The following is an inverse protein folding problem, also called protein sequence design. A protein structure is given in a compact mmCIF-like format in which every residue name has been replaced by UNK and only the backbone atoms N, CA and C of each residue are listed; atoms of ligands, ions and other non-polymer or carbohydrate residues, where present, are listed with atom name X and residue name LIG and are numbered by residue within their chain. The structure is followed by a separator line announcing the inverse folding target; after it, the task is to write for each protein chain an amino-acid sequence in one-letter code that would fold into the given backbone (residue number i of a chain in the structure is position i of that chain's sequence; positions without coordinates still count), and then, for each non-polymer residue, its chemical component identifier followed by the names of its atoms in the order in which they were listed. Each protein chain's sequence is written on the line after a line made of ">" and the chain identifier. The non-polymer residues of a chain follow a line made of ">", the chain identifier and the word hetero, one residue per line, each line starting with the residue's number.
data_IF_244154313180
#
_entry.id   IF_244154313180
#
_cell.length_a   1.000
_cell.length_b   1.000
_cell.length_c   1.000
_cell.angle_alpha   90.00
_cell.angle_beta   90.00
_cell.angle_gamma   90.00
#
_symmetry.space_group_name_H-M   'P 1'
#
loop_
_entity.id
_entity.type
_entity.pdbx_description
1 polymer ?
#
# COMPACT_ATOMS: atom_id res chain seq x y z
N UNK A 1 24.08 -7.79 -5.56
CA UNK A 1 23.70 -7.47 -4.39
C UNK A 1 22.99 -7.90 -3.42
N UNK A 2 22.09 -8.13 -3.57
CA UNK A 2 20.87 -8.98 -3.16
C UNK A 2 21.66 -10.59 -2.60
N UNK A 3 21.88 -11.33 -3.28
CA UNK A 3 21.96 -12.73 -3.29
C UNK A 3 23.51 -13.02 -2.12
N UNK A 4 24.09 -12.09 -1.78
CA UNK A 4 24.94 -11.73 -0.61
C UNK A 4 24.18 -11.71 0.93
N UNK A 5 22.81 -11.59 1.10
CA UNK A 5 22.51 -10.59 2.25
C UNK A 5 22.31 -11.59 3.06
N UNK A 6 22.19 -11.62 4.43
CA UNK A 6 22.06 -12.51 5.32
C UNK A 6 20.33 -12.98 5.49
N UNK A 7 20.03 -14.34 6.01
CA UNK A 7 18.63 -14.88 6.05
C UNK A 7 17.61 -13.52 6.57
N UNK A 8 17.64 -12.95 7.39
CA UNK A 8 17.20 -11.85 8.44
C UNK A 8 16.67 -10.27 6.99
N UNK A 9 17.89 -10.06 5.94
CA UNK A 9 17.71 -9.19 5.06
C UNK A 9 16.28 -8.78 4.51
N UNK A 10 15.48 -9.59 4.18
CA UNK A 10 13.86 -8.94 3.71
C UNK A 10 13.38 -8.35 4.72
N UNK A 11 13.29 -8.75 5.84
CA UNK A 11 11.96 -8.08 6.96
C UNK A 11 12.61 -6.88 7.24
N UNK A 12 14.31 -7.04 7.84
CA UNK A 12 15.00 -5.83 8.32
C UNK A 12 15.12 -4.78 6.99
N UNK A 13 15.21 -5.33 5.68
CA UNK A 13 15.09 -3.93 4.61
C UNK A 13 13.40 -3.66 4.65
N UNK A 14 12.13 -4.33 4.64
CA UNK A 14 11.24 -3.95 4.88
C UNK A 14 11.04 -2.92 6.53
N UNK A 15 11.40 -3.09 7.53
CA UNK A 15 11.32 -2.33 8.25
C UNK A 15 12.09 -1.17 8.62
N UNK A 16 13.40 -0.95 7.74
CA UNK A 16 14.18 -0.04 7.61
C UNK A 16 13.51 1.18 7.27
N UNK A 17 12.89 0.83 5.48
CA UNK A 17 12.41 1.51 4.99
C UNK A 17 11.02 1.92 5.24
N UNK A 18 10.07 1.08 6.03
CA UNK A 18 8.96 1.42 6.71
C UNK A 18 9.17 2.54 7.42
N UNK A 19 10.31 2.48 8.31
CA UNK A 19 10.41 3.64 9.76
C UNK A 19 10.51 4.87 8.93
N UNK A 20 11.22 4.62 7.63
CA UNK A 20 12.26 5.74 7.27
C UNK A 20 11.07 6.94 6.57
N UNK A 21 10.05 6.02 6.14
CA UNK A 21 9.21 6.74 5.63
C UNK A 21 8.07 7.70 7.06
N UNK A 22 7.62 6.42 7.40
CA UNK A 22 6.56 6.47 8.45
C UNK A 22 6.96 8.03 9.58
N UNK A 23 8.05 7.78 10.17
CA UNK A 23 8.54 8.94 11.12
C UNK A 23 8.57 10.29 10.25
N UNK A 24 9.61 9.88 9.39
CA UNK A 24 9.64 11.44 8.48
C UNK A 24 8.03 11.96 7.79
N UNK A 25 7.40 11.41 7.59
CA UNK A 25 5.48 11.47 7.63
C UNK A 25 5.26 12.10 8.92
N UNK A 26 5.45 11.60 9.78
CA UNK A 26 4.72 11.83 11.48
C UNK A 26 5.49 12.99 12.08
N UNK A 27 6.32 12.89 12.14
CA UNK A 27 7.60 14.33 12.71
C UNK A 27 7.67 15.57 11.76
N UNK A 28 7.95 15.44 10.67
CA UNK A 28 8.46 16.55 9.96
C UNK A 28 7.27 17.44 9.50
N UNK A 29 7.81 19.00 9.62
CA UNK A 29 6.59 19.65 9.30
C UNK A 29 6.44 19.49 8.00
N UNK A 30 5.06 20.00 8.10
CA UNK A 30 4.05 19.59 6.89
C UNK A 30 4.54 20.48 5.88
N UNK A 31 4.33 19.78 4.89
CA UNK A 31 5.08 20.95 3.29
C UNK A 31 6.56 20.39 3.14
N UNK A 32 7.33 19.78 4.05
CA UNK A 32 8.48 19.79 4.06
C UNK A 32 8.97 18.53 2.62
N UNK A 33 10.28 18.25 2.11
CA UNK A 33 10.85 17.53 1.40
C UNK A 33 11.18 15.85 2.46
N UNK A 34 10.91 16.07 3.72
CA UNK A 34 11.39 15.11 4.57
C UNK A 34 10.80 13.91 4.17
N UNK A 35 9.40 13.42 4.07
CA UNK A 35 8.99 12.58 3.30
C UNK A 35 9.13 12.40 2.26
N UNK A 36 9.74 12.71 0.98
CA UNK A 36 9.39 12.24 -0.12
C UNK A 36 11.26 11.60 0.08
N UNK A 37 12.30 12.16 0.88
CA UNK A 37 13.36 11.38 1.01
C UNK A 37 13.32 10.02 1.33
N UNK A 38 12.28 10.06 2.83
CA UNK A 38 12.05 8.83 3.54
C UNK A 38 11.52 7.33 2.08
N UNK A 39 10.41 8.40 1.68
CA UNK A 39 9.62 7.54 0.62
C UNK A 39 10.23 7.03 -0.44
N UNK A 40 11.64 8.10 -1.05
CA UNK A 40 12.64 7.48 -1.80
C UNK A 40 13.15 5.71 -1.29
N UNK A 41 13.92 6.31 0.20
CA UNK A 41 14.24 5.06 0.95
C UNK A 41 13.48 3.87 0.94
N UNK A 42 12.13 4.41 1.33
CA UNK A 42 11.30 2.80 1.13
C UNK A 42 11.16 2.21 -0.20
N UNK A 43 11.12 3.24 -1.72
CA UNK A 43 10.98 2.16 -2.73
C UNK A 43 12.16 1.82 -2.98
N UNK A 44 13.79 1.89 -2.73
CA UNK A 44 14.65 1.27 -2.88
C UNK A 44 14.83 0.18 -2.03
N UNK A 45 14.41 0.30 -0.47
CA UNK A 45 14.51 -0.82 0.28
C UNK A 45 13.38 -1.88 0.12
N UNK A 46 12.02 -1.68 -0.38
CA UNK A 46 10.93 -2.28 -0.79
C UNK A 46 11.33 -3.22 -1.75
N UNK A 47 11.83 -2.69 -3.18
CA UNK A 47 12.34 -3.18 -4.19
C UNK A 47 13.67 -4.71 -3.69
N UNK A 48 14.45 -3.88 -2.58
CA UNK A 48 15.32 -4.99 -2.27
C UNK A 48 15.18 -6.32 -1.10
N UNK A 49 14.21 -5.65 -0.36
CA UNK A 49 13.03 -6.74 0.39
C UNK A 49 12.39 -7.85 -0.24
N UNK A 50 12.05 -7.66 -1.29
CA UNK A 50 11.55 -8.78 -2.23
C UNK A 50 12.08 -9.08 -3.76
N UNK A 51 13.70 -8.84 -3.80
CA UNK A 51 14.58 -9.47 -4.67
C UNK A 51 14.88 -10.60 -4.74
N UNK A 52 14.02 -11.27 -3.35
CA UNK A 52 14.79 -13.04 -3.50
C UNK A 52 13.30 -13.58 -3.22
N UNK A 53 13.07 -14.96 -3.27
CA UNK A 53 12.37 -15.43 -2.95
C UNK A 53 11.98 -15.47 -1.11
N UNK A 54 10.78 -14.95 -0.95
CA UNK A 54 10.46 -14.98 0.23
C UNK A 54 9.96 -16.53 1.26
N UNK A 55 11.20 -17.05 1.64
CA UNK A 55 11.22 -18.45 1.99
C UNK A 55 11.87 -18.74 3.40
N UNK A 56 12.45 -17.82 4.12
CA UNK A 56 12.92 -17.07 5.97
C UNK A 56 11.43 -17.38 6.42
N UNK A 57 11.60 -18.13 7.83
CA UNK A 57 11.07 -17.89 8.96
C UNK A 57 10.50 -16.46 9.53
N UNK A 58 10.74 -15.25 8.84
CA UNK A 58 10.75 -14.16 9.44
C UNK A 58 9.50 -13.07 8.07
N UNK A 59 10.18 -14.28 7.28
CA UNK A 59 9.96 -13.07 5.94
C UNK A 59 8.37 -13.15 5.36
N UNK A 60 7.42 -14.10 5.85
CA UNK A 60 5.64 -13.09 5.96
C UNK A 60 5.77 -11.86 6.84
N UNK A 61 6.19 -11.29 7.47
CA UNK A 61 6.30 -9.77 7.97
C UNK A 61 6.15 -9.47 6.94
N UNK A 62 7.11 -9.31 5.43
CA UNK A 62 7.36 -8.58 4.62
C UNK A 62 5.96 -7.73 4.39
N UNK A 63 4.40 -8.51 3.61
CA UNK A 63 3.65 -7.93 3.32
C UNK A 63 2.92 -7.24 4.38
N UNK A 64 2.71 -7.64 5.85
CA UNK A 64 2.02 -6.68 6.40
C UNK A 64 2.99 -5.35 6.74
N UNK A 65 4.33 -5.47 6.96
CA UNK A 65 5.06 -4.00 7.45
C UNK A 65 4.85 -3.41 6.00
N UNK A 66 5.19 -3.43 4.93
CA UNK A 66 4.46 -2.50 3.82
C UNK A 66 2.91 -2.01 3.71
N UNK A 67 1.92 -2.99 4.33
CA UNK A 67 0.90 -2.03 4.58
C UNK A 67 0.70 -1.14 5.45
N UNK A 68 1.28 -1.63 7.00
CA UNK A 68 1.31 -0.75 7.69
C UNK A 68 2.36 0.38 7.27
N UNK A 69 3.28 0.68 6.71
CA UNK A 69 3.83 1.51 6.30
C UNK A 69 3.48 2.14 5.29
N UNK A 70 2.58 1.89 4.45
CA UNK A 70 1.60 2.83 3.48
C UNK A 70 0.47 3.10 4.41
N UNK A 71 0.00 2.68 4.84
CA UNK A 71 -1.72 3.28 5.53
C UNK A 71 -1.03 4.47 6.62
N UNK A 72 0.13 4.45 7.51
CA UNK A 72 -0.03 5.31 8.62
C UNK A 72 0.87 6.08 7.48
N UNK A 73 1.55 6.57 6.90
CA UNK A 73 2.48 7.46 5.94
C UNK A 73 1.34 8.08 5.68
N UNK A 74 0.00 7.89 4.81
CA UNK A 74 -1.15 8.60 4.44
C UNK A 74 -2.02 9.20 5.32
N UNK A 75 -1.86 8.40 6.86
CA UNK A 75 -2.76 8.94 7.75
C UNK A 75 -1.95 10.29 8.58
N UNK A 76 -0.46 9.92 8.70
CA UNK A 76 0.58 10.84 9.50
C UNK A 76 0.86 11.79 8.27
N UNK A 77 0.80 12.31 7.17
CA UNK A 77 0.78 13.25 6.32
C UNK A 77 -0.64 13.86 6.23
N UNK A 78 -1.96 13.59 6.34
CA UNK A 78 -3.05 14.16 6.31
C UNK A 78 -3.30 15.01 7.91
N UNK A 79 -3.12 14.36 8.90
CA UNK A 79 -2.91 14.99 10.09
C UNK A 79 -2.10 15.82 10.13
N UNK A 80 -0.68 16.10 9.86
CA UNK A 80 -0.30 16.95 9.81
C UNK A 80 -0.28 18.00 8.55
N UNK A 81 -0.92 17.69 7.86
CA UNK A 81 -1.72 18.81 6.84
C UNK A 81 -2.78 19.66 7.65
N UNK A 82 -3.42 19.21 9.16
CA UNK A 82 -4.24 20.43 9.69
C UNK A 82 -5.44 20.14 9.19
N UNK A 83 -6.13 19.76 8.18
CA UNK A 83 -7.39 20.54 7.47
C UNK A 83 -8.13 19.00 7.42
N UNK A 84 -9.78 19.91 7.84
CA UNK A 84 -10.81 19.11 8.13
C UNK A 84 -11.38 17.75 7.65
N UNK A 85 -10.64 18.06 6.26
CA UNK A 85 -11.09 17.06 4.92
C UNK A 85 -10.25 16.05 4.96
N UNK A 86 -8.80 16.42 5.42
CA UNK A 86 -7.91 15.21 4.79
C UNK A 86 -7.82 13.95 5.17
N UNK A 87 -7.86 13.82 6.65
CA UNK A 87 -8.02 12.39 7.31
C UNK A 87 -9.13 11.78 6.68
N UNK A 88 -10.06 12.32 6.40
CA UNK A 88 -11.34 11.60 5.87
C UNK A 88 -10.69 10.63 4.49
N UNK A 89 -10.04 11.99 3.60
CA UNK A 89 -9.69 11.81 2.06
C UNK A 89 -8.44 10.57 2.77
N UNK A 90 -7.91 10.75 3.31
CA UNK A 90 -6.87 9.99 3.34
C UNK A 90 -7.29 8.18 3.57
N UNK A 91 -8.15 8.54 4.99
CA UNK A 91 -9.08 6.99 4.73
C UNK A 91 -9.60 6.54 3.85
N UNK A 92 -10.53 7.25 3.17
CA UNK A 92 -11.23 6.91 2.03
C UNK A 92 -9.85 6.14 0.70
N UNK A 93 -8.59 6.58 0.77
CA UNK A 93 -7.41 6.08 -0.01
C UNK A 93 -6.89 4.51 0.57
N UNK A 94 -7.02 4.32 1.96
CA UNK A 94 -6.77 3.50 2.96
C UNK A 94 -7.97 2.49 2.61
N UNK A 95 -8.79 3.08 2.87
CA UNK A 95 -10.01 1.73 2.34
C UNK A 95 -9.77 1.33 0.54
N UNK A 96 -9.68 2.60 -0.42
CA UNK A 96 -9.31 1.80 -1.23
C UNK A 96 -8.56 0.79 -1.56
N UNK A 97 -7.22 0.93 -1.23
CA UNK A 97 -6.21 0.23 -1.37
C UNK A 97 -6.64 -1.20 -0.40
N UNK A 98 -7.05 -1.50 0.90
CA UNK A 98 -7.21 -2.28 1.45
C UNK A 98 -8.28 -3.19 0.56
N UNK A 99 -8.84 -2.71 0.23
CA UNK A 99 -10.10 -3.47 -0.79
C UNK A 99 -9.61 -4.40 -1.56
N UNK A 100 -8.52 -3.62 -2.18
CA UNK A 100 -7.65 -4.00 -3.39
C UNK A 100 -6.96 -5.03 -2.67
N UNK A 101 -6.56 -5.22 -1.79
CA UNK A 101 -5.77 -6.25 -1.15
C UNK A 101 -6.73 -7.40 -0.68
N UNK A 102 -7.61 -6.95 0.24
CA UNK A 102 -8.52 -8.18 0.51
C UNK A 102 -9.19 -8.95 -0.91
N UNK A 103 -9.65 -8.19 -1.98
CA UNK A 103 -9.77 -8.73 -2.88
C UNK A 103 -9.09 -9.72 -4.11
N UNK A 104 -7.55 -9.61 -4.00
CA UNK A 104 -6.37 -10.09 -3.85
C UNK A 104 -6.68 -11.68 -2.88
N UNK A 105 -6.38 -11.74 -1.66
CA UNK A 105 -6.51 -13.05 -0.77
C UNK A 105 -7.95 -13.37 -1.08
N UNK A 106 -8.96 -13.13 -1.72
CA UNK A 106 -9.82 -14.04 -1.85
C UNK A 106 -9.67 -14.71 -2.95
N UNK A 107 -9.43 -13.90 -4.07
CA UNK A 107 -9.16 -14.64 -5.40
C UNK A 107 -7.75 -15.89 -5.27
N UNK A 108 -6.74 -15.49 -4.83
CA UNK A 108 -6.09 -16.11 -4.16
C UNK A 108 -6.80 -17.45 -3.69
N UNK A 109 -7.56 -17.42 -2.36
CA UNK A 109 -8.26 -18.77 -1.48
C UNK A 109 -9.11 -18.97 -2.18
N UNK A 110 -9.66 -18.26 -3.48
CA UNK A 110 -10.71 -19.20 -4.07
C UNK A 110 -9.97 -20.28 -5.47
N UNK A 111 -8.60 -19.92 -5.07
CA UNK A 111 -7.89 -20.91 -6.39
C UNK A 111 -7.82 -20.01 -8.00
N UNK A 112 -8.50 -18.75 -7.81
CA UNK A 112 -8.26 -17.98 -9.14
C UNK A 112 -7.31 -17.19 -9.28
N UNK A 113 -6.19 -17.43 -8.58
CA UNK A 113 -4.98 -16.68 -8.56
C UNK A 113 -4.93 -14.99 -7.58
N UNK A 114 -3.55 -14.21 -8.78
CA UNK A 114 -3.54 -12.99 -8.76
C UNK A 114 -4.16 -12.54 -9.56
N UNK A 115 -4.16 -10.96 -9.13
CA UNK A 115 -5.09 -9.81 -10.09
C UNK A 115 -4.56 -9.37 -11.19
N UNK A 116 -5.15 -9.24 -12.67
CA UNK A 116 -4.09 -8.78 -14.12
C UNK A 116 -3.31 -8.42 -13.86
N UNK A 117 -2.16 -8.38 -13.80
CA UNK A 117 -0.39 -7.10 -13.79
C UNK A 117 -0.59 -6.36 -14.34
N UNK A 118 -1.66 -5.64 -15.14
CA UNK A 118 -1.67 -4.29 -15.57
C UNK A 118 -2.47 -3.59 -14.59
N UNK A 119 -3.60 -4.39 -13.73
CA UNK A 119 -4.44 -4.10 -13.28
C UNK A 119 -3.56 -3.68 -11.61
N UNK A 120 -2.33 -4.11 -11.02
CA UNK A 120 -1.39 -4.09 -10.37
C UNK A 120 -0.14 -2.85 -10.93
N UNK A 121 0.04 -2.91 -12.12
CA UNK A 121 0.68 -1.66 -12.59
C UNK A 121 0.23 -0.27 -12.76
N UNK A 122 -1.42 -0.36 -12.86
CA UNK A 122 -1.84 0.40 -12.84
C UNK A 122 -2.69 1.50 -11.40
N UNK A 123 -2.19 0.37 -10.18
CA UNK A 123 -2.91 0.77 -8.87
C UNK A 123 -1.67 1.10 -8.66
N UNK A 124 -0.09 1.57 -9.12
CA UNK A 124 0.91 1.97 -9.18
C UNK A 124 2.20 1.21 -7.64
N UNK A 125 1.31 0.31 -7.31
CA UNK A 125 2.28 -0.50 -6.09
C UNK A 125 1.74 0.42 -4.54
N UNK A 126 2.24 -0.21 -3.54
CA UNK A 126 2.43 0.60 -2.69
C UNK A 126 3.71 1.62 -2.42
N UNK A 127 4.92 1.31 -3.20
CA UNK A 127 5.78 2.10 -3.35
C UNK A 127 5.62 3.53 -3.55
N UNK A 128 5.01 3.14 -5.05
CA UNK A 128 4.69 4.18 -6.47
C UNK A 128 3.67 5.35 -5.45
N UNK A 129 2.57 4.65 -4.89
CA UNK A 129 1.71 5.39 -4.29
C UNK A 129 2.17 6.25 -3.14
N UNK A 130 2.86 5.78 -2.24
CA UNK A 130 3.56 6.19 -0.89
C UNK A 130 4.66 7.57 -1.64
N UNK A 131 5.05 7.52 -2.91
CA UNK A 131 5.90 8.39 -2.96
C UNK A 131 5.49 9.15 -3.77
N UNK A 132 4.12 8.88 -4.50
CA UNK A 132 3.38 10.06 -4.75
C UNK A 132 2.42 10.84 -4.00
N UNK A 133 1.91 10.21 -2.62
CA UNK A 133 1.17 10.91 -1.80
C UNK A 133 2.40 11.91 -1.04
N UNK A 134 3.65 11.25 -1.16
CA UNK A 134 4.57 12.11 -0.56
C UNK A 134 5.23 13.47 -0.86
N UNK A 135 5.05 12.94 -2.49
CA UNK A 135 5.04 14.17 -3.48
C UNK A 135 4.00 15.21 -3.37
N UNK A 136 2.84 14.92 -3.08
CA UNK A 136 1.83 15.69 -2.97
C UNK A 136 1.60 16.48 -1.60
N UNK A 137 2.33 16.01 -0.64
CA UNK A 137 2.06 16.59 0.43
C UNK A 137 2.90 17.62 0.52
N UNK A 138 4.68 17.08 0.35
CA UNK A 138 5.23 18.55 0.05
C UNK A 138 4.84 19.37 -0.63
N UNK A 139 4.25 19.04 -1.97
CA UNK A 139 4.04 20.45 -3.14
C UNK A 139 2.92 21.31 -2.27
N UNK A 140 1.88 20.58 -1.78
CA UNK A 140 0.55 20.57 -1.49
C UNK A 140 0.12 20.80 0.00
N UNK A 141 1.05 20.48 0.74
CA UNK A 141 0.44 20.08 2.05
C UNK A 141 0.16 21.78 3.24
N UNK A 142 0.59 22.60 2.62
CA UNK A 142 0.11 23.50 3.13
C UNK A 142 -1.32 24.19 2.55
N UNK A 143 -1.75 23.81 1.64
CA UNK A 143 -2.96 24.37 0.98
C UNK A 143 -4.17 23.41 0.64
N UNK A 144 -5.64 24.13 0.70
CA UNK A 144 -6.53 22.91 0.59
C UNK A 144 -6.82 21.58 -0.59
N UNK A 145 -5.00 21.86 -1.36
CA UNK A 145 -4.80 21.40 -2.93
C UNK A 145 -4.50 19.73 -2.22
N UNK A 146 -3.81 19.70 -1.21
CA UNK A 146 -3.31 17.96 -0.45
C UNK A 146 -4.80 17.41 -0.30
N UNK A 147 -6.00 18.05 0.13
CA UNK A 147 -7.17 16.84 0.65
C UNK A 147 -7.77 16.69 -0.79
N UNK A 148 -7.66 17.52 -2.02
CA UNK A 148 -8.17 17.35 -2.79
C UNK A 148 -7.77 16.25 -3.70
N UNK A 149 -6.13 16.24 -3.82
CA UNK A 149 -5.31 15.76 -4.18
C UNK A 149 -5.56 14.16 -3.69
N UNK A 150 -5.86 14.43 -2.24
CA UNK A 150 -5.79 12.82 -1.93
C UNK A 150 -7.24 11.97 -1.89
N UNK A 151 -8.84 12.87 -2.22
CA UNK A 151 -9.73 12.48 -2.80
C UNK A 151 -10.07 12.22 -4.38
N UNK A 152 -8.62 12.97 -4.47
CA UNK A 152 -8.85 12.29 -6.35
C UNK A 152 -8.64 11.03 -6.56
N UNK A 153 -7.01 10.96 -5.90
CA UNK A 153 -6.60 9.82 -5.70
C UNK A 153 -7.09 8.58 -5.03
N UNK A 154 -7.89 8.49 -4.58
CA UNK A 154 -8.79 7.96 -3.36
C UNK A 154 -9.79 7.23 -4.53
N UNK A 155 -10.41 7.99 -4.81
CA UNK A 155 -11.82 7.98 -5.98
C UNK A 155 -11.19 7.12 -6.77
N UNK A 156 -10.32 7.33 -8.00
CA UNK A 156 -9.44 6.86 -9.11
C UNK A 156 -8.99 5.66 -8.64
N UNK A 157 -8.46 5.18 -7.70
CA UNK A 157 -8.09 3.85 -7.46
C UNK A 157 -9.15 3.03 -7.05
N UNK A 158 -10.39 3.89 -6.42
CA UNK A 158 -11.65 2.96 -5.54
C UNK A 158 -11.88 2.61 -7.57
N UNK A 159 -11.99 3.15 -8.42
CA UNK A 159 -13.13 2.75 -9.32
C UNK A 159 -12.58 1.90 -10.11
N UNK A 160 -10.68 2.08 -10.18
CA UNK A 160 -9.90 1.46 -10.69
C UNK A 160 -10.30 0.03 -9.94
N UNK A 161 -10.13 -0.29 -8.96
CA UNK A 161 -9.85 -1.37 -8.19
C UNK A 161 -11.29 -2.22 -7.76
N UNK A 162 -12.56 -1.44 -7.70
CA UNK A 162 -14.12 -1.95 -7.82
C UNK A 162 -14.36 -2.48 -8.86
N UNK A 163 -13.90 -1.63 -9.63
CA UNK A 163 -14.37 -2.14 -11.48
C UNK A 163 -13.94 -3.10 -12.15
N UNK A 164 -12.87 -3.66 -11.71
CA UNK A 164 -12.08 -5.21 -12.08
C UNK A 164 -12.29 -5.82 -11.00
N UNK A 165 -12.59 -5.69 -9.56
CA UNK A 165 -13.36 -6.84 -9.11
C UNK A 165 -14.65 -7.23 -9.18
N UNK A 166 -15.80 -6.02 -9.77
CA UNK A 166 -16.93 -6.67 -10.27
C UNK A 166 -16.87 -7.33 -11.63
N UNK A 167 -15.78 -6.85 -12.81
CA UNK A 167 -15.81 -7.22 -13.84
C UNK A 167 -15.22 -8.67 -13.32
N UNK A 168 -14.91 -9.07 -12.44
CA UNK A 168 -13.71 -10.30 -12.44
C UNK A 168 -14.74 -11.76 -11.62
N UNK A 169 -15.47 -10.89 -10.69
CA UNK A 169 -16.20 -11.78 -9.93
C UNK A 169 -17.51 -11.93 -10.85
N UNK A 170 -18.15 -10.72 -11.46
CA UNK A 170 -19.43 -11.70 -12.51
C UNK A 170 -19.06 -12.64 -13.72
N UNK A 171 -17.80 -12.20 -14.33
CA UNK A 171 -17.24 -13.34 -15.32
C UNK A 171 -16.14 -14.37 -15.27
N UNK A 172 -15.89 -14.57 -14.24
CA UNK A 172 -14.58 -16.06 -13.70
C UNK A 172 -15.64 -17.05 -13.50
N UNK A 173 -16.87 -16.90 -13.15
CA UNK A 173 -17.30 -18.47 -12.72
C UNK A 173 -16.45 -18.84 -11.03
N UNK A 174 -15.99 -18.18 -10.49
CA UNK A 174 -15.08 -18.45 -9.30
C UNK A 174 -15.71 -18.72 -8.45
N UNK A 175 -15.64 -19.78 -7.28
CA UNK A 175 -16.47 -19.87 -6.54
C UNK A 175 -16.57 -18.56 -5.11
N UNK A 176 -17.73 -17.94 -5.51
CA UNK A 176 -17.69 -17.14 -4.51
C UNK A 176 -17.77 -17.19 -2.78
N UNK A 177 -18.54 -18.86 -2.85
CA UNK A 177 -18.73 -19.62 -1.68
C UNK A 177 -17.60 -20.33 -0.56
N UNK A 178 -17.08 -20.18 0.81
CA UNK A 178 -16.49 -21.00 1.26
C UNK A 178 -17.61 -21.59 2.23
N UNK A 179 -17.83 -22.84 2.29
CA UNK A 179 -18.25 -23.65 3.37
C UNK A 179 -17.39 -23.04 4.42
N UNK A 180 -18.57 -22.45 5.48
CA UNK A 180 -17.97 -22.37 6.48
C UNK A 180 -17.83 -23.63 7.53
N UNK A 181 -18.71 -25.15 6.63
CA UNK A 181 -18.91 -26.11 7.61
C UNK A 181 -17.05 -26.68 7.94
N UNK A 182 -17.24 -26.55 9.17
CA UNK A 182 -15.58 -27.57 9.24
C UNK A 182 -15.61 -28.49 9.30
N UNK A 183 -16.10 -29.87 8.32
CA UNK A 183 -16.50 -31.22 8.55
C UNK A 183 -15.41 -31.28 8.03
N UNK A 184 -14.59 -32.77 8.65
CA UNK A 184 -13.54 -33.09 7.93
C UNK A 184 -14.10 -34.22 7.35
N UNK A 185 -13.27 -34.25 5.62
CA UNK A 185 -13.56 -36.02 4.98
C UNK A 185 -12.74 -36.68 5.50
#
# INVERSE_FOLDING_TARGET
>A
LAARLPGFAPPALALAGAAAVTVTAALAPAGSAWPVLGAVVYVLTSGLAVARPLKGALDWLVPPVFRAAEYSTFLALALAANMNGSLPSAYGLVAAVAYHHYDTVYRIRGGAGTPPRALVRAAGGHEGRVLLVTVLAAALGRHSGFQVALTALAAVLALLVVFESIRFWVSSGAPAVHDETGEPA
#
